data_IF_005281515904
#
_entry.id   IF_005281515904
#
_cell.length_a   1.000
_cell.length_b   1.000
_cell.length_c   1.000
_cell.angle_alpha   90.00
_cell.angle_beta   90.00
_cell.angle_gamma   90.00
#
_symmetry.space_group_name_H-M   'P 1'
#
loop_
_entity.id
_entity.type
_entity.pdbx_description
1 polymer ?
#
# COMPACT_ATOMS: atom_id res chain seq x y z
N UNK A 1 1.13 -5.55 -0.71
CA UNK A 1 -0.25 -5.02 -0.16
C UNK A 1 -0.82 -6.38 -0.90
N UNK A 2 -1.05 -6.44 -2.01
CA UNK A 2 -2.26 -7.63 -2.42
C UNK A 2 -2.17 -9.19 -1.53
N UNK A 3 -0.86 -9.77 -1.64
CA UNK A 3 -0.20 -11.07 -0.62
C UNK A 3 -0.90 -11.19 0.44
N UNK A 4 0.06 -10.10 1.27
CA UNK A 4 -0.37 -9.49 2.99
C UNK A 4 -1.89 -9.42 3.15
N UNK A 5 -2.77 -8.74 2.08
CA UNK A 5 -3.61 -8.46 2.66
C UNK A 5 -4.28 -9.97 2.65
N UNK A 6 -4.55 -10.20 1.91
CA UNK A 6 -4.99 -11.77 2.01
C UNK A 6 -4.73 -12.59 2.81
N UNK A 7 -3.26 -12.92 3.67
CA UNK A 7 -2.86 -13.50 4.50
C UNK A 7 -3.43 -13.02 5.50
N UNK A 8 -3.16 -11.84 5.76
CA UNK A 8 -4.20 -10.92 7.30
C UNK A 8 -5.97 -11.59 6.86
N UNK A 9 -6.80 -11.12 6.07
CA UNK A 9 -7.60 -11.79 5.77
C UNK A 9 -7.81 -13.04 5.90
N UNK A 10 -7.03 -13.84 6.25
CA UNK A 10 -7.13 -15.29 5.81
C UNK A 10 -7.23 -16.12 7.55
N UNK A 11 -6.31 -14.87 8.40
CA UNK A 11 -5.39 -14.91 9.91
C UNK A 11 -6.68 -14.45 10.68
N UNK A 12 -7.97 -14.17 9.65
CA UNK A 12 -9.26 -13.36 10.73
C UNK A 12 -8.82 -11.83 11.10
N UNK A 13 -7.97 -11.18 10.70
CA UNK A 13 -7.66 -9.87 10.67
C UNK A 13 -8.93 -8.71 10.33
N UNK A 14 -9.07 -7.56 11.43
CA UNK A 14 -9.90 -6.64 10.93
C UNK A 14 -9.67 -6.32 9.72
N UNK A 15 -10.62 -5.25 8.78
CA UNK A 15 -9.98 -4.21 7.64
C UNK A 15 -9.02 -3.55 8.15
N UNK A 16 -9.48 -2.65 9.16
CA UNK A 16 -8.75 -1.66 9.96
C UNK A 16 -7.20 -2.43 10.06
N UNK A 17 -6.77 -3.21 10.31
CA UNK A 17 -5.33 -3.82 11.45
C UNK A 17 -4.73 -4.43 10.21
N UNK A 18 -5.56 -4.68 8.61
CA UNK A 18 -4.77 -5.13 7.73
C UNK A 18 -4.34 -4.20 7.47
N UNK A 19 -5.13 -2.62 6.68
CA UNK A 19 -4.91 -1.95 6.13
C UNK A 19 -3.48 -0.82 7.62
N UNK A 20 -3.50 -0.93 8.65
CA UNK A 20 -2.24 -0.55 8.92
C UNK A 20 -1.34 -0.92 9.14
N UNK A 21 -1.22 -2.47 9.12
CA UNK A 21 -0.55 -3.08 9.30
C UNK A 21 0.57 -3.40 7.88
N UNK A 22 -0.29 -3.66 6.60
CA UNK A 22 0.04 -3.26 5.64
C UNK A 22 0.83 -2.09 5.25
N UNK A 23 0.04 -0.76 5.29
CA UNK A 23 0.53 0.71 5.12
C UNK A 23 1.96 0.69 6.12
N UNK A 24 1.92 0.73 7.09
CA UNK A 24 3.24 0.64 7.85
C UNK A 24 4.30 -0.26 7.16
N UNK A 25 3.97 -1.38 7.18
CA UNK A 25 4.83 -2.08 6.99
C UNK A 25 5.50 -1.38 5.30
N UNK A 26 4.89 -0.81 4.09
CA UNK A 26 5.41 -0.08 3.26
C UNK A 26 6.00 0.78 3.96
N UNK A 27 5.67 1.77 4.54
CA UNK A 27 6.52 2.96 5.17
C UNK A 27 7.48 2.73 5.65
N UNK A 28 8.10 1.64 6.32
CA UNK A 28 8.74 1.01 7.43
C UNK A 28 9.74 1.07 5.98
N UNK A 29 9.83 -0.21 4.91
CA UNK A 29 10.55 -0.21 4.02
C UNK A 29 11.43 0.58 3.24
N UNK A 30 10.15 1.52 3.37
CA UNK A 30 10.88 2.98 2.75
C UNK A 30 11.81 4.41 3.39
N UNK A 31 11.67 3.74 4.64
CA UNK A 31 12.75 5.20 5.85
C UNK A 31 13.93 4.98 5.40
N UNK A 32 14.81 4.12 4.32
CA UNK A 32 16.07 4.54 3.72
C UNK A 32 15.77 5.72 2.87
N UNK A 33 14.44 6.16 2.45
CA UNK A 33 14.10 7.46 1.65
C UNK A 33 14.21 8.53 2.28
N UNK A 34 14.23 8.29 3.84
CA UNK A 34 14.01 9.48 4.78
C UNK A 34 12.63 9.21 5.24
N UNK A 35 12.10 10.56 6.22
CA UNK A 35 10.99 10.96 6.65
C UNK A 35 10.09 10.96 5.92
N UNK A 36 10.20 11.68 5.14
CA UNK A 36 9.04 12.28 3.92
C UNK A 36 8.96 10.81 2.75
N UNK A 37 9.92 9.75 2.79
CA UNK A 37 9.51 8.83 1.90
C UNK A 37 8.97 7.56 3.33
N UNK A 38 9.11 7.57 4.16
CA UNK A 38 8.45 6.66 5.26
C UNK A 38 6.67 7.29 5.37
N UNK A 39 6.39 8.39 5.60
CA UNK A 39 5.07 9.37 5.02
C UNK A 39 4.37 9.24 4.03
N UNK A 40 5.13 9.25 2.78
CA UNK A 40 4.56 9.31 1.53
C UNK A 40 4.43 7.81 1.32
N UNK A 41 4.79 6.98 1.56
CA UNK A 41 4.62 5.37 1.53
C UNK A 41 3.65 5.04 2.35
N UNK A 42 3.65 5.42 3.23
CA UNK A 42 2.30 4.91 4.43
C UNK A 42 0.78 5.50 3.63
N UNK A 43 1.06 6.72 3.52
CA UNK A 43 -0.15 7.27 2.86
C UNK A 43 -0.54 6.69 1.30
N UNK A 44 0.49 6.09 0.20
CA UNK A 44 0.45 5.26 -0.40
C UNK A 44 0.19 3.92 -0.29
N UNK A 45 0.61 3.16 0.74
CA UNK A 45 0.18 1.77 1.17
C UNK A 45 -1.43 2.03 1.33
N UNK A 46 -1.88 2.95 2.04
CA UNK A 46 -3.59 3.40 2.57
C UNK A 46 -4.11 3.33 1.13
N UNK A 47 -3.78 4.12 0.24
CA UNK A 47 -4.87 3.69 -1.29
C UNK A 47 -4.60 2.83 -1.91
N UNK A 48 -3.08 1.55 -1.68
CA UNK A 48 -3.39 0.50 -2.82
C UNK A 48 -3.85 -0.42 -1.80
N UNK A 49 -4.45 -0.35 -0.53
CA UNK A 49 -5.03 -1.32 0.41
C UNK A 49 -6.50 -0.47 -0.06
N UNK A 50 -6.92 0.34 -0.18
CA UNK A 50 -8.51 0.60 -0.74
C UNK A 50 -8.38 0.22 -2.11
N UNK A 51 -7.76 0.21 -2.96
CA UNK A 51 -8.12 0.32 -4.42
C UNK A 51 -7.94 -1.38 -4.29
N UNK A 52 -7.18 -2.02 -4.10
CA UNK A 52 -7.20 -3.48 -3.89
C UNK A 52 -8.21 -4.58 -3.03
N UNK A 53 -8.90 -3.51 -2.30
CA UNK A 53 -10.23 -3.69 -2.01
C UNK A 53 -11.82 -3.96 -2.42
N UNK A 54 -11.32 -2.43 -3.23
CA UNK A 54 -12.36 -2.68 -4.05
C UNK A 54 -12.62 -2.84 -5.39
N UNK A 55 -11.64 -3.49 -5.94
CA UNK A 55 -11.45 -3.80 -7.60
C UNK A 55 -11.03 -5.78 -7.06
N UNK A 56 -10.41 -6.44 -5.78
CA UNK A 56 -9.73 -7.78 -5.76
C UNK A 56 -8.90 -7.89 -6.88
N UNK A 57 -8.13 -7.10 -7.70
CA UNK A 57 -7.08 -7.05 -8.59
C UNK A 57 -6.13 -6.21 -8.01
N UNK A 58 -4.69 -6.36 -8.72
CA UNK A 58 -4.04 -5.74 -8.36
C UNK A 58 -3.29 -5.33 -9.88
N UNK A 59 -3.95 -5.16 -10.90
CA UNK A 59 -4.07 -3.99 -11.76
C UNK A 59 -3.91 -2.96 -11.87
N UNK A 60 -5.02 -2.42 -11.08
CA UNK A 60 -5.22 -1.08 -10.59
C UNK A 60 -4.09 -0.18 -9.83
N UNK A 61 -3.61 -1.48 -9.22
CA UNK A 61 -2.36 -0.84 -8.50
C UNK A 61 -0.85 -0.54 -8.93
N UNK A 62 -1.30 -1.17 -9.98
CA UNK A 62 -0.25 -0.71 -11.34
C UNK A 62 -0.01 0.12 -11.64
N UNK A 63 -1.44 0.45 -12.14
CA UNK A 63 -1.43 1.65 -13.00
C UNK A 63 -1.36 3.18 -12.15
N UNK A 64 -1.93 2.82 -10.67
CA UNK A 64 -1.70 3.74 -9.87
C UNK A 64 -0.31 4.12 -9.63
N UNK A 65 0.18 3.21 -9.07
CA UNK A 65 1.68 3.52 -8.71
C UNK A 65 2.85 4.18 -9.78
N UNK A 66 2.14 3.51 -11.45
CA UNK A 66 3.05 4.06 -12.47
C UNK A 66 2.72 5.52 -12.93
N UNK A 67 1.58 5.75 -12.45
CA UNK A 67 0.71 7.38 -12.68
C UNK A 67 1.29 7.99 -11.31
N UNK A 68 1.72 7.53 -10.53
CA UNK A 68 2.94 8.19 -9.60
C UNK A 68 4.06 8.59 -9.54
N UNK A 69 4.42 7.22 -10.59
CA UNK A 69 6.17 7.34 -10.64
C UNK A 69 6.66 8.36 -11.59
N UNK A 70 5.40 8.20 -12.21
CA UNK A 70 5.49 9.17 -13.87
C UNK A 70 5.21 10.89 -13.36
N UNK A 71 4.59 11.61 -12.47
CA UNK A 71 4.41 12.56 -11.83
C UNK A 71 5.29 12.81 -11.08
N UNK A 72 5.90 12.31 -10.31
CA UNK A 72 6.93 12.06 -9.38
C UNK A 72 8.24 12.53 -9.89
N UNK A 73 8.69 11.82 -11.28
CA UNK A 73 9.96 11.81 -11.54
C UNK A 73 10.16 12.34 -13.61
N UNK A 74 9.55 12.88 -14.01
CA UNK A 74 9.29 13.67 -15.18
C UNK A 74 8.81 15.30 -14.70
#
# INVERSE_FOLDING_TARGET
VGYLLRRLDQLGWGAGASLAASSVLRGSYHLYQGIGGFVGNMVMGVVFVHLYRRWGRVGPLVVAHSLLDIGAFV
#
